data_IF_654949158406
#
_entry.id   IF_654949158406
#
_cell.length_a   1.000
_cell.length_b   1.000
_cell.length_c   1.000
_cell.angle_alpha   90.00
_cell.angle_beta   90.00
_cell.angle_gamma   90.00
#
_symmetry.space_group_name_H-M   'P 1'
#
loop_
_entity.id
_entity.type
_entity.pdbx_description
1 polymer ?
#
# COMPACT_ATOMS: atom_id res chain seq x y z
N UNK A 1 8.76 9.94 -7.33
CA UNK A 1 7.96 10.83 -6.16
C UNK A 1 6.90 10.65 -6.30
N UNK A 2 6.22 11.49 -8.02
CA UNK A 2 4.96 12.18 -8.41
C UNK A 2 3.78 10.61 -8.38
N UNK A 3 4.14 9.59 -8.54
CA UNK A 3 3.43 8.42 -8.93
C UNK A 3 2.70 7.98 -7.07
N UNK A 4 3.78 7.72 -6.65
CA UNK A 4 3.25 8.20 -5.10
C UNK A 4 2.69 9.11 -4.30
N UNK A 5 2.55 10.34 -4.72
CA UNK A 5 1.75 11.14 -4.17
C UNK A 5 0.81 11.26 -5.09
N UNK A 6 0.33 10.93 -6.25
CA UNK A 6 -1.23 11.46 -6.77
C UNK A 6 -1.31 10.44 -7.59
N UNK A 7 -1.11 9.12 -7.98
CA UNK A 7 -1.21 8.64 -9.30
C UNK A 7 -1.70 6.68 -8.61
N UNK A 8 -3.09 7.27 -8.25
CA UNK A 8 -4.21 5.53 -7.93
C UNK A 8 -4.24 5.13 -9.34
N UNK A 9 -4.52 6.24 -10.19
CA UNK A 9 -5.26 6.15 -11.65
C UNK A 9 -4.03 4.76 -12.22
N UNK A 10 -2.89 4.55 -12.28
CA UNK A 10 -2.01 4.17 -13.26
C UNK A 10 -2.11 2.55 -12.32
N UNK A 11 -2.59 2.47 -11.28
CA UNK A 11 -3.29 0.79 -10.70
C UNK A 11 -4.65 0.78 -10.84
N UNK A 12 -5.31 1.18 -11.02
CA UNK A 12 -6.67 0.98 -11.05
C UNK A 12 -7.32 0.65 -12.87
N UNK A 13 -6.21 1.14 -13.28
CA UNK A 13 -6.29 0.84 -14.91
C UNK A 13 -4.93 -0.79 -15.15
N UNK A 14 -4.47 -0.18 -16.11
CA UNK A 14 -3.28 -0.96 -16.95
C UNK A 14 -2.17 -1.66 -15.97
N UNK A 15 -1.61 -0.67 -15.64
CA UNK A 15 0.13 -0.76 -15.01
C UNK A 15 -0.03 -2.23 -14.07
N UNK A 16 -0.92 -2.83 -12.97
CA UNK A 16 -0.64 -3.82 -12.35
C UNK A 16 -1.84 -4.90 -12.17
N UNK A 17 -2.41 -5.03 -14.13
CA UNK A 17 -3.08 -5.75 -14.14
C UNK A 17 -2.31 -7.49 -13.63
N UNK A 18 -0.90 -7.53 -14.76
CA UNK A 18 -0.42 -8.65 -13.99
C UNK A 18 0.24 -9.15 -12.78
N UNK A 19 0.40 -8.11 -12.10
CA UNK A 19 0.40 -7.77 -10.80
C UNK A 19 -0.45 -8.22 -9.94
N UNK A 20 -2.01 -8.10 -9.99
CA UNK A 20 -3.35 -8.22 -9.71
C UNK A 20 -3.39 -10.16 -9.74
N UNK A 21 -3.03 -10.65 -11.09
CA UNK A 21 -2.83 -11.86 -11.08
C UNK A 21 -2.32 -12.36 -10.94
N UNK A 22 -1.10 -12.11 -10.72
CA UNK A 22 -0.10 -13.07 -9.48
C UNK A 22 -0.85 -13.16 -8.01
N UNK A 23 -0.83 -12.25 -7.78
CA UNK A 23 -1.58 -12.36 -6.08
C UNK A 23 -3.21 -13.15 -6.02
N UNK A 24 -3.71 -13.53 -7.25
CA UNK A 24 -4.96 -14.10 -7.25
C UNK A 24 -4.57 -15.52 -6.99
N UNK A 25 -5.56 -16.22 -5.79
CA UNK A 25 -5.49 -17.40 -5.24
C UNK A 25 -6.31 -18.13 -7.07
N UNK A 26 -5.62 -19.70 -7.01
CA UNK A 26 -5.95 -20.29 -8.18
C UNK A 26 -6.85 -20.82 -8.79
N UNK A 27 -8.14 -20.41 -8.20
CA UNK A 27 -9.77 -20.05 -7.74
C UNK A 27 -10.72 -19.09 -8.08
N UNK A 28 -9.86 -17.90 -8.36
CA UNK A 28 -10.45 -16.67 -8.47
C UNK A 28 -9.47 -16.30 -10.36
N UNK A 29 -10.71 -14.96 -10.57
CA UNK A 29 -10.65 -14.65 -11.49
C UNK A 29 -10.22 -13.07 -11.57
N UNK A 30 -9.97 -12.48 -12.43
CA UNK A 30 -9.36 -11.25 -12.27
C UNK A 30 -10.71 -10.06 -11.94
N UNK A 31 -12.02 -10.50 -12.72
CA UNK A 31 -13.45 -10.16 -11.96
C UNK A 31 -13.61 -9.98 -10.68
N UNK A 32 -12.94 -11.10 -9.59
CA UNK A 32 -13.25 -11.21 -8.15
C UNK A 32 -12.38 -10.67 -7.29
N UNK A 33 -11.34 -9.91 -8.03
CA UNK A 33 -10.60 -8.82 -7.25
C UNK A 33 -10.94 -7.12 -8.60
N UNK A 34 -11.86 -7.10 -8.54
CA UNK A 34 -12.00 -5.91 -9.46
C UNK A 34 -11.51 -4.47 -8.71
N UNK A 35 -10.89 -3.28 -9.09
CA UNK A 35 -10.08 -2.44 -8.53
C UNK A 35 -11.43 -1.83 -7.72
N UNK A 36 -11.19 -1.34 -6.72
CA UNK A 36 -12.16 -0.27 -6.12
C UNK A 36 -12.20 0.72 -7.00
N UNK A 37 -13.69 1.40 -6.42
CA UNK A 37 -13.94 2.68 -7.27
C UNK A 37 -14.13 3.78 -6.58
N UNK A 38 -14.52 3.91 -5.43
CA UNK A 38 -14.83 4.56 -4.03
C UNK A 38 -13.22 4.55 -3.39
N UNK A 39 -13.07 6.45 -3.73
CA UNK A 39 -11.64 6.36 -2.92
C UNK A 39 -11.05 8.30 -2.81
N UNK A 40 -10.63 8.90 -2.26
CA UNK A 40 -10.42 10.24 -1.99
C UNK A 40 -8.29 10.45 -2.26
N UNK A 41 -8.43 11.67 -2.56
CA UNK A 41 -6.69 12.44 -2.69
C UNK A 41 -6.86 13.28 -1.60
N UNK A 42 -5.55 13.08 -0.98
CA UNK A 42 -5.48 14.45 -0.01
C UNK A 42 -4.17 15.05 -1.07
N UNK A 43 -4.48 16.44 -0.58
CA UNK A 43 -3.73 17.43 -1.04
C UNK A 43 -3.22 18.30 -0.31
N UNK A 44 -1.44 18.33 -0.20
CA UNK A 44 -1.17 19.08 1.43
C UNK A 44 -1.35 20.36 1.12
N UNK A 45 -2.03 21.47 2.15
CA UNK A 45 -1.88 22.52 1.91
C UNK A 45 -0.67 23.09 1.89
N UNK A 46 0.46 23.14 2.19
CA UNK A 46 1.86 23.70 0.90
C UNK A 46 2.64 22.16 1.15
N UNK A 47 3.81 22.41 0.62
CA UNK A 47 4.93 22.07 1.01
C UNK A 47 5.12 20.49 -0.33
N UNK A 48 3.83 20.32 -1.33
CA UNK A 48 3.71 19.17 -2.11
C UNK A 48 3.53 18.55 -1.75
N UNK A 49 3.50 17.76 -0.37
CA UNK A 49 3.13 16.29 -0.14
C UNK A 49 1.99 15.95 -0.68
N UNK A 50 1.43 14.93 -0.84
CA UNK A 50 0.07 14.07 -1.45
C UNK A 50 -0.06 12.77 -0.94
N UNK A 51 -1.39 12.13 -0.66
CA UNK A 51 -1.63 11.15 -0.74
C UNK A 51 -3.09 10.51 -1.67
N UNK A 52 -3.41 9.19 -1.59
CA UNK A 52 -4.52 8.73 -2.13
C UNK A 52 -5.06 7.41 -1.77
N UNK A 53 -6.29 7.40 -1.12
CA UNK A 53 -6.79 6.06 -1.04
C UNK A 53 -8.01 5.46 -1.47
N UNK A 54 -8.30 4.15 -1.02
CA UNK A 54 -9.56 3.72 -1.59
C UNK A 54 -10.28 3.45 0.08
N UNK A 55 -11.61 3.90 -0.07
CA UNK A 55 -12.39 3.33 1.14
C UNK A 55 -13.16 2.22 0.78
N UNK A 56 -12.99 1.42 2.52
CA UNK A 56 -13.67 -0.28 2.52
C UNK A 56 -13.56 -1.24 1.91
N UNK A 57 -13.20 -0.96 0.64
CA UNK A 57 -12.98 -1.96 -0.14
C UNK A 57 -11.62 -2.88 -0.28
N UNK A 58 -10.99 -3.75 -0.09
CA UNK A 58 -10.05 -4.30 -0.18
C UNK A 58 -8.93 -4.91 -1.10
N UNK A 59 -10.27 -5.39 -2.15
CA UNK A 59 -9.37 -6.07 -3.08
C UNK A 59 -8.18 -5.61 -3.42
N UNK A 60 -7.62 -4.83 -3.52
CA UNK A 60 -6.22 -3.81 -3.93
C UNK A 60 -5.25 -4.68 -2.53
N UNK A 61 -5.61 -4.44 -1.60
CA UNK A 61 -4.39 -4.48 -0.32
C UNK A 61 -4.68 -6.51 -0.41
N UNK A 62 -5.70 -7.06 -0.35
CA UNK A 62 -5.92 -8.27 -0.87
C UNK A 62 -5.24 -9.18 -2.29
N UNK A 63 -4.79 -8.11 -3.07
CA UNK A 63 -3.95 -8.82 -4.40
C UNK A 63 -2.61 -8.83 -3.92
N UNK A 64 -2.04 -7.91 -3.23
CA UNK A 64 -0.88 -7.18 -2.85
C UNK A 64 -0.34 -8.14 -1.75
N UNK A 65 -0.92 -8.68 -0.20
CA UNK A 65 -1.08 -8.80 0.92
C UNK A 65 -2.16 -10.03 0.91
N UNK A 66 -1.15 -11.09 2.16
CA UNK A 66 -1.69 -12.31 2.91
C UNK A 66 -2.87 -12.05 3.48
N UNK A 67 -3.99 -12.42 3.32
CA UNK A 67 -5.49 -12.29 3.94
C UNK A 67 -4.75 -12.08 5.62
N UNK A 68 -4.03 -13.09 5.85
CA UNK A 68 -3.64 -12.65 7.37
C UNK A 68 -3.44 -11.28 7.75
N UNK A 69 -2.42 -10.11 6.54
CA UNK A 69 -1.98 -9.46 7.08
C UNK A 69 -3.14 -8.04 6.45
N UNK A 70 -4.52 -8.62 6.00
CA UNK A 70 -5.50 -7.73 5.38
C UNK A 70 -6.69 -8.29 6.90
N UNK A 71 -6.42 -9.20 7.88
CA UNK A 71 -7.17 -9.63 8.75
C UNK A 71 -6.60 -8.72 9.47
N UNK A 72 -5.41 -8.26 9.97
CA UNK A 72 -4.65 -7.83 11.03
C UNK A 72 -5.06 -6.20 10.87
N UNK A 73 -4.74 -5.77 9.48
CA UNK A 73 -5.15 -4.45 9.52
C UNK A 73 -6.57 -3.82 9.14
N UNK A 74 -7.38 -5.00 9.79
CA UNK A 74 -9.14 -4.71 9.36
C UNK A 74 -9.83 -5.35 10.46
N UNK A 75 -9.26 -6.28 11.20
CA UNK A 75 -10.61 -6.49 12.58
C UNK A 75 -9.34 -6.93 13.59
N UNK A 76 -9.84 -7.18 14.62
CA UNK A 76 -9.34 -7.76 16.00
C UNK A 76 -8.63 -6.43 16.84
N UNK A 77 -7.74 -6.54 17.70
CA UNK A 77 -7.38 -6.15 18.95
C UNK A 77 -6.48 -4.77 18.32
N UNK A 78 -5.85 -5.38 16.65
CA UNK A 78 -4.27 -4.11 16.44
C UNK A 78 -5.67 -3.16 15.85
N UNK A 79 -6.27 -3.68 14.96
CA UNK A 79 -7.32 -2.88 13.90
C UNK A 79 -7.73 -1.55 14.83
N UNK A 80 -8.49 -2.33 16.02
CA UNK A 80 -9.63 -1.51 16.94
C UNK A 80 -8.44 -0.49 17.75
N UNK A 81 -6.96 -0.47 18.03
CA UNK A 81 -6.13 -0.07 18.73
C UNK A 81 -5.81 1.02 17.78
N UNK A 82 -5.72 0.46 16.79
CA UNK A 82 -5.36 1.94 15.36
C UNK A 82 -6.47 2.69 15.48
N UNK A 83 -7.80 2.33 15.18
CA UNK A 83 -8.96 2.94 14.63
C UNK A 83 -8.74 4.00 15.75
N UNK A 84 -8.64 3.73 17.31
CA UNK A 84 -8.65 4.88 18.81
C UNK A 84 -7.76 5.82 18.47
N UNK A 85 -6.34 5.30 18.09
CA UNK A 85 -5.50 6.38 17.89
C UNK A 85 -5.47 7.03 16.76
N UNK A 86 -5.96 7.42 15.97
CA UNK A 86 -6.08 8.04 14.37
C UNK A 86 -7.14 8.81 14.61
N UNK A 87 -8.11 8.41 15.57
CA UNK A 87 -10.18 8.89 15.53
C UNK A 87 -10.54 7.93 14.82
N UNK A 88 -11.79 7.33 15.48
CA UNK A 88 -12.38 6.17 15.50
C UNK A 88 -13.25 5.94 13.86
N UNK A 89 -12.95 7.18 13.06
CA UNK A 89 -14.28 7.14 11.89
C UNK A 89 -13.52 7.12 10.53
N UNK A 90 -12.17 7.68 10.25
CA UNK A 90 -11.74 8.11 9.43
C UNK A 90 -10.67 7.31 8.47
N UNK A 91 -9.67 6.52 9.65
CA UNK A 91 -8.97 5.60 9.56
C UNK A 91 -9.21 4.09 9.41
N UNK A 92 -10.31 4.18 10.33
CA UNK A 92 -11.03 2.49 9.74
C UNK A 92 -11.66 1.88 8.35
N UNK A 93 -11.70 2.97 7.94
CA UNK A 93 -12.14 3.14 6.18
C UNK A 93 -11.28 3.16 5.33
N UNK A 94 -9.58 3.42 5.78
CA UNK A 94 -8.82 3.32 4.35
C UNK A 94 -8.12 1.83 4.33
N UNK A 95 -8.85 1.70 3.17
CA UNK A 95 -8.69 0.03 2.92
C UNK A 95 -7.30 -0.25 1.72
N UNK A 96 -6.69 1.13 1.31
CA UNK A 96 -5.57 1.18 0.94
C UNK A 96 -5.07 2.51 0.61
N UNK A 97 -3.43 2.64 0.21
CA UNK A 97 -3.28 3.95 0.59
C UNK A 97 -1.88 4.40 0.06
N UNK A 98 -1.57 5.33 -0.88
CA UNK A 98 -0.08 5.66 -1.17
C UNK A 98 0.11 6.94 -0.94
N UNK A 99 0.88 7.55 -0.50
CA UNK A 99 1.75 9.05 -0.20
C UNK A 99 3.14 8.92 -0.56
N UNK A 100 3.17 10.21 -0.62
CA UNK A 100 4.38 11.32 -0.96
C UNK A 100 4.69 12.15 0.17
N UNK A 101 6.03 12.32 1.05
CA UNK A 101 6.16 13.72 2.26
C UNK A 101 7.62 14.27 0.81
N UNK A 102 7.01 15.23 0.17
CA UNK A 102 8.27 15.93 -0.44
C UNK A 102 9.20 16.10 -0.16
N UNK A 103 10.23 15.44 -0.88
CA UNK A 103 10.33 15.79 -2.28
C UNK A 103 10.77 14.24 -3.03
N UNK A 104 11.16 13.22 -1.69
CA UNK A 104 11.38 11.70 -2.12
C UNK A 104 11.14 10.50 -0.93
N UNK A 105 10.01 11.02 -0.34
CA UNK A 105 10.19 9.73 0.82
C UNK A 105 8.60 9.19 0.57
N UNK A 106 8.52 8.08 -0.19
CA UNK A 106 7.36 7.23 -0.37
C UNK A 106 7.04 6.22 0.13
N UNK A 107 5.57 6.05 0.59
CA UNK A 107 5.15 5.02 1.44
C UNK A 107 4.00 4.42 0.85
N UNK A 108 3.43 3.09 1.40
CA UNK A 108 2.06 2.37 0.97
C UNK A 108 1.52 1.99 1.98
N UNK A 109 0.91 2.83 3.28
CA UNK A 109 0.34 2.63 4.24
C UNK A 109 -1.02 0.80 4.22
N UNK A 110 -0.19 0.14 4.73
CA UNK A 110 -1.12 -1.26 4.50
C UNK A 110 -0.21 -2.21 4.46
N UNK A 111 0.43 -2.16 2.87
CA UNK A 111 1.95 -2.66 2.00
C UNK A 111 3.54 -2.77 3.19
N UNK A 112 2.85 -1.58 4.14
CA UNK A 112 4.23 -1.03 4.92
C UNK A 112 5.53 -1.01 4.15
N UNK A 113 5.91 -0.83 2.43
CA UNK A 113 7.10 -0.36 1.97
C UNK A 113 7.32 0.80 1.80
N UNK A 114 7.93 1.56 2.36
CA UNK A 114 8.67 3.18 2.76
C UNK A 114 10.05 2.86 1.51
N UNK A 115 10.28 4.00 0.78
CA UNK A 115 11.45 4.00 -0.08
C UNK A 115 11.71 5.74 0.18
N UNK A 116 12.90 5.96 -0.43
CA UNK A 116 13.43 6.65 -0.78
C UNK A 116 13.89 7.17 -2.31
N UNK A 117 13.50 7.99 -3.26
CA UNK A 117 13.99 8.29 -4.47
C UNK A 117 15.17 8.85 -4.46
N UNK A 118 16.49 8.44 -4.26
CA UNK A 118 18.01 9.26 -4.32
C UNK A 118 18.32 10.02 -5.96
N UNK A 119 18.11 10.77 -5.88
CA UNK A 119 18.89 11.38 -7.48
C UNK A 119 20.32 11.07 -7.59
N UNK A 120 20.80 10.49 -9.15
CA UNK A 120 21.48 10.29 -9.82
C UNK A 120 22.26 11.71 -10.67
N UNK A 121 21.13 12.87 -10.83
CA UNK A 121 21.36 13.57 -12.17
C UNK A 121 19.83 13.50 -12.92
N UNK A 122 19.46 14.42 -14.08
CA UNK A 122 18.58 14.05 -14.43
C UNK A 122 17.83 12.62 -15.09
N UNK A 123 18.59 11.73 -15.14
CA UNK A 123 18.26 10.76 -16.03
C UNK A 123 18.22 9.19 -14.97
N UNK A 124 19.11 9.32 -13.92
CA UNK A 124 19.09 8.12 -12.74
C UNK A 124 18.25 8.92 -11.88
N UNK A 125 18.04 7.75 -10.94
CA UNK A 125 18.02 7.32 -9.19
C UNK A 125 18.57 5.97 -8.83
N UNK A 126 18.54 5.96 -8.00
CA UNK A 126 18.63 4.56 -6.61
C UNK A 126 17.26 4.58 -5.95
N UNK A 127 16.59 3.73 -5.71
CA UNK A 127 15.54 3.15 -5.01
C UNK A 127 16.30 2.43 -3.32
N UNK A 128 16.24 3.16 -2.40
CA UNK A 128 16.43 2.82 -1.28
C UNK A 128 15.04 1.58 -0.50
N UNK A 129 14.97 0.91 -0.43
CA UNK A 129 13.34 0.44 -0.11
C UNK A 129 13.69 -0.30 1.30
N UNK A 130 12.59 -0.34 2.30
CA UNK A 130 12.53 -1.28 3.23
C UNK A 130 11.24 -1.63 3.74
N UNK A 131 11.21 -1.89 4.55
CA UNK A 131 9.59 -2.91 5.84
C UNK A 131 9.49 -2.21 6.82
N UNK A 132 8.49 -1.44 7.22
CA UNK A 132 8.66 -1.35 8.79
C UNK A 132 6.96 -2.32 9.05
N UNK A 133 7.26 -2.73 9.82
CA UNK A 133 6.03 -3.58 10.82
C UNK A 133 5.76 -2.88 12.06
N UNK A 134 4.97 -3.04 12.77
CA UNK A 134 4.70 -2.93 13.98
C UNK A 134 5.14 -3.37 15.30
N UNK A 135 6.00 -3.18 15.93
CA UNK A 135 6.59 -3.32 16.79
C UNK A 135 6.07 -4.32 17.68
N UNK A 136 5.10 -4.21 18.24
CA UNK A 136 4.51 -5.24 18.99
C UNK A 136 3.11 -6.33 18.23
N UNK A 137 3.02 -6.22 16.77
CA UNK A 137 2.82 -7.44 15.94
C UNK A 137 3.59 -8.34 16.15
N UNK A 138 2.89 -9.96 16.03
CA UNK A 138 3.19 -11.28 15.77
C UNK A 138 3.97 -11.53 14.93
N UNK A 139 5.49 -12.24 15.37
CA UNK A 139 6.11 -12.89 14.32
C UNK A 139 6.23 -13.44 13.50
N UNK A 140 4.58 -14.13 12.96
CA UNK A 140 3.47 -14.65 12.33
C UNK A 140 3.35 -13.74 11.26
N UNK A 141 2.82 -12.13 11.77
CA UNK A 141 2.31 -11.01 11.22
C UNK A 141 3.65 -10.24 10.84
N UNK A 142 4.62 -9.92 11.22
CA UNK A 142 6.05 -9.57 10.77
C UNK A 142 6.79 -10.38 9.21
N UNK A 143 6.62 -11.81 9.27
CA UNK A 143 7.05 -12.74 8.56
C UNK A 143 6.24 -12.68 7.27
N UNK A 144 5.11 -12.37 7.22
CA UNK A 144 3.71 -12.63 6.66
C UNK A 144 4.39 -11.40 5.57
N UNK A 145 4.16 -10.14 5.94
CA UNK A 145 5.16 -8.53 5.61
C UNK A 145 6.36 -8.44 5.08
N UNK A 146 6.86 -9.27 5.42
CA UNK A 146 8.33 -9.62 4.84
C UNK A 146 8.33 -10.49 3.76
N UNK A 147 7.50 -11.45 3.81
CA UNK A 147 7.26 -12.45 2.25
C UNK A 147 6.67 -11.37 1.36
N UNK A 148 5.28 -11.13 1.78
CA UNK A 148 4.53 -10.01 0.46
C UNK A 148 5.50 -8.31 0.31
N UNK A 149 6.07 -7.92 1.40
CA UNK A 149 6.78 -7.23 0.63
C UNK A 149 7.84 -7.44 -0.19
N UNK A 150 8.63 -8.42 -0.28
CA UNK A 150 9.50 -8.97 -1.63
C UNK A 150 8.84 -9.52 -2.90
N UNK A 151 8.18 -10.20 -2.54
CA UNK A 151 6.95 -10.36 -3.68
C UNK A 151 6.20 -9.30 -4.59
N UNK A 152 6.56 -8.30 -4.20
CA UNK A 152 5.31 -7.37 -4.30
C UNK A 152 6.13 -5.97 -4.68
N UNK A 153 6.59 -5.27 -3.68
CA UNK A 153 7.67 -4.13 -4.36
C UNK A 153 8.90 -3.81 -4.08
N UNK A 154 9.34 -4.80 -4.34
CA UNK A 154 10.64 -5.51 -4.80
C UNK A 154 11.45 -4.82 -6.19
N UNK A 155 12.96 -5.00 -5.94
CA UNK A 155 13.73 -5.46 -7.23
C UNK A 155 13.00 -6.24 -8.55
N UNK A 156 12.58 -7.49 -7.54
CA UNK A 156 12.15 -8.07 -8.76
C UNK A 156 10.42 -8.72 -8.15
N UNK A 157 10.04 -7.68 -7.75
CA UNK A 157 8.70 -8.09 -7.09
C UNK A 157 7.42 -7.69 -8.59
N UNK A 158 6.38 -8.17 -8.24
CA UNK A 158 5.12 -8.30 -9.44
C UNK A 158 4.80 -7.02 -9.61
N UNK A 159 4.88 -6.09 -8.96
CA UNK A 159 4.17 -4.35 -8.55
C UNK A 159 5.32 -3.07 -9.00
#
# INVERSE_FOLDING_TARGET
>A
AEQFCSDMYHAGTTSHISGILAGLPADKELSDLAPPTEGNQYRALWGGHGAGFFLDDTNMLTAMMSEKVVDYWTKGAAAEKAALRFGATARSRIAFQHMTVFPTCSFLPGVNTIRMWHPRGPNEMEVWTFTVVDADASDEIKDEYRRHSMRTFSAGGVF
#
